data_IF_919169476050
#
_entry.id   IF_919169476050
#
_cell.length_a   1.000
_cell.length_b   1.000
_cell.length_c   1.000
_cell.angle_alpha   90.00
_cell.angle_beta   90.00
_cell.angle_gamma   90.00
#
_symmetry.space_group_name_H-M   'P 1'
#
loop_
_entity.id
_entity.type
_entity.pdbx_description
1 polymer ?
#
# COMPACT_ATOMS: atom_id res chain seq x y z
N UNK A 1 2.89 41.80 50.37
CA UNK A 1 4.51 41.18 50.11
C UNK A 1 4.29 41.49 48.41
N UNK A 2 5.25 42.15 47.66
CA UNK A 2 5.60 42.20 46.05
C UNK A 2 5.28 40.56 45.49
N UNK A 3 4.44 40.21 44.92
CA UNK A 3 4.43 38.65 43.93
C UNK A 3 5.37 38.97 43.20
N UNK A 4 5.84 39.39 42.57
CA UNK A 4 7.33 40.11 41.62
C UNK A 4 8.64 39.35 42.59
N UNK A 5 8.86 38.67 43.16
CA UNK A 5 9.93 38.21 44.04
C UNK A 5 9.99 36.49 44.39
N UNK A 6 8.98 35.71 43.06
CA UNK A 6 8.45 35.03 43.24
C UNK A 6 9.36 34.04 42.55
N UNK A 7 10.61 33.52 42.16
CA UNK A 7 11.25 32.28 41.68
C UNK A 7 11.18 31.02 41.60
N UNK A 8 10.73 30.47 40.70
CA UNK A 8 11.06 29.09 40.29
C UNK A 8 12.15 28.58 40.65
N UNK A 9 12.81 27.27 41.53
CA UNK A 9 13.54 26.87 41.67
C UNK A 9 13.56 25.07 41.25
N UNK A 10 14.29 24.64 39.91
CA UNK A 10 14.68 23.53 39.62
C UNK A 10 15.74 22.51 40.03
N UNK A 11 15.52 21.61 39.36
CA UNK A 11 16.29 20.25 40.67
C UNK A 11 15.38 18.89 40.00
N UNK A 12 16.67 18.13 39.31
CA UNK A 12 16.40 16.71 39.20
C UNK A 12 16.26 16.13 40.74
N UNK A 13 15.53 15.27 40.41
CA UNK A 13 15.02 13.96 41.84
C UNK A 13 15.79 12.68 41.39
N UNK A 14 16.62 12.19 41.95
CA UNK A 14 17.66 10.81 41.82
C UNK A 14 16.30 9.88 41.52
N UNK A 15 16.34 8.86 40.71
CA UNK A 15 15.75 7.47 40.62
C UNK A 15 16.53 6.92 42.26
N UNK A 16 15.44 6.50 42.48
CA UNK A 16 16.23 5.50 43.97
C UNK A 16 16.80 4.11 43.31
N UNK A 17 16.67 3.97 41.81
CA UNK A 17 17.41 2.85 41.51
C UNK A 17 18.87 3.41 40.87
N UNK A 18 19.85 2.91 41.32
CA UNK A 18 21.33 3.44 41.03
C UNK A 18 21.28 3.82 39.48
N UNK A 19 22.13 4.66 38.82
CA UNK A 19 22.46 4.30 37.16
C UNK A 19 20.71 4.59 36.27
N UNK A 20 19.79 5.09 37.55
CA UNK A 20 18.95 5.28 36.38
C UNK A 20 18.28 6.84 36.30
N UNK A 21 17.53 7.37 35.23
CA UNK A 21 17.28 8.87 35.30
C UNK A 21 16.40 9.30 36.27
N UNK A 22 16.94 10.45 37.16
CA UNK A 22 15.78 10.93 37.99
C UNK A 22 14.51 11.48 37.29
N UNK A 23 13.81 12.11 37.78
CA UNK A 23 12.68 12.75 37.18
C UNK A 23 12.58 14.56 37.74
N UNK A 24 12.94 15.23 36.74
CA UNK A 24 12.67 16.73 36.80
C UNK A 24 11.54 17.27 37.49
N UNK A 25 12.17 18.21 38.29
CA UNK A 25 11.12 19.18 39.29
C UNK A 25 11.20 20.37 39.44
N UNK A 26 10.44 21.19 40.02
CA UNK A 26 10.41 22.69 40.11
C UNK A 26 9.70 22.82 41.50
N UNK A 27 10.08 23.74 42.19
CA UNK A 27 9.66 24.08 43.65
C UNK A 27 9.92 25.47 43.39
N UNK A 28 8.41 26.13 43.72
CA UNK A 28 8.22 27.24 44.04
C UNK A 28 7.83 27.58 45.18
N UNK A 29 8.59 28.77 46.08
CA UNK A 29 8.62 29.17 47.60
C UNK A 29 7.93 30.38 47.89
N UNK A 30 6.83 30.11 48.37
CA UNK A 30 5.77 31.41 48.83
C UNK A 30 5.59 31.66 50.45
N UNK A 31 5.83 32.59 51.07
CA UNK A 31 5.56 32.53 52.45
C UNK A 31 5.97 31.55 53.33
N UNK A 32 7.40 31.40 52.67
CA UNK A 32 8.35 30.41 53.47
C UNK A 32 7.57 28.91 53.53
N UNK A 33 6.80 28.78 52.82
CA UNK A 33 5.95 26.90 52.28
C UNK A 33 6.92 26.84 51.12
N UNK A 34 6.88 25.31 50.89
CA UNK A 34 7.37 25.50 49.64
C UNK A 34 6.95 24.02 49.17
N UNK A 35 6.72 23.96 47.72
CA UNK A 35 5.26 22.99 47.00
C UNK A 35 6.27 22.40 45.89
N UNK A 36 7.09 21.19 46.21
CA UNK A 36 7.75 20.07 45.00
C UNK A 36 6.78 19.71 44.17
N UNK A 37 6.59 20.40 42.92
CA UNK A 37 5.65 19.55 41.71
C UNK A 37 6.80 19.13 41.09
N UNK A 38 6.31 17.73 40.53
CA UNK A 38 7.02 16.91 39.78
C UNK A 38 6.20 16.98 38.21
N UNK A 39 7.54 17.27 37.43
CA UNK A 39 7.14 17.62 36.20
C UNK A 39 7.64 16.36 35.08
N UNK A 40 6.72 15.49 35.17
CA UNK A 40 6.85 14.49 34.72
C UNK A 40 7.11 14.06 32.89
N UNK A 41 7.10 15.47 32.41
CA UNK A 41 7.70 15.55 31.21
C UNK A 41 9.07 15.04 30.62
N UNK A 42 10.08 15.28 31.81
CA UNK A 42 11.82 15.51 31.71
C UNK A 42 11.89 14.13 32.30
N UNK A 43 12.40 13.22 32.35
CA UNK A 43 13.16 12.16 32.40
C UNK A 43 15.30 12.63 32.04
N UNK A 44 15.86 12.71 33.13
CA UNK A 44 17.42 12.89 32.92
C UNK A 44 18.16 12.52 33.96
N UNK A 45 19.49 12.37 33.91
CA UNK A 45 20.57 11.83 34.71
C UNK A 45 20.78 12.96 35.35
N UNK A 46 21.40 12.73 37.29
CA UNK A 46 21.73 14.44 38.09
C UNK A 46 22.43 14.72 37.65
N UNK A 47 24.11 14.60 36.83
CA UNK A 47 24.92 15.04 36.45
C UNK A 47 24.78 16.24 35.09
N UNK A 48 23.65 16.08 34.02
CA UNK A 48 22.87 16.64 33.30
C UNK A 48 21.79 17.78 33.99
N UNK A 49 21.97 17.96 35.15
CA UNK A 49 21.37 19.47 34.95
C UNK A 49 22.43 19.86 36.33
N UNK A 50 22.71 21.14 36.57
CA UNK A 50 23.09 22.15 37.57
C UNK A 50 22.16 22.41 38.79
N UNK A 51 21.98 22.52 39.85
CA UNK A 51 20.73 22.83 40.70
C UNK A 51 21.08 24.19 41.05
N UNK A 52 22.54 24.27 41.43
CA UNK A 52 23.38 25.37 41.88
C UNK A 52 22.90 26.60 40.95
N UNK A 53 23.34 26.56 39.40
CA UNK A 53 23.52 27.76 38.81
C UNK A 53 22.01 27.49 37.63
N UNK A 54 20.87 26.42 38.37
CA UNK A 54 19.79 26.64 37.50
C UNK A 54 19.85 26.45 35.79
N UNK A 55 20.74 25.66 35.31
CA UNK A 55 21.34 25.37 34.13
C UNK A 55 21.00 23.79 34.17
N UNK A 56 20.75 23.16 32.71
CA UNK A 56 21.53 21.95 32.29
C UNK A 56 23.05 22.37 31.92
N UNK A 57 23.67 20.76 32.33
CA UNK A 57 25.16 20.72 32.21
C UNK A 57 25.14 20.49 30.55
N UNK A 58 26.32 20.77 30.13
CA UNK A 58 27.07 20.29 29.13
C UNK A 58 26.71 19.08 28.42
N UNK A 59 26.95 17.89 29.85
CA UNK A 59 26.39 16.57 29.99
C UNK A 59 25.27 16.61 29.00
N UNK A 60 24.08 17.43 29.44
CA UNK A 60 22.94 17.07 29.24
C UNK A 60 22.55 16.50 27.30
N UNK A 61 21.72 15.77 27.85
CA UNK A 61 21.33 14.97 25.90
C UNK A 61 20.54 15.59 25.54
N UNK A 62 19.56 16.70 26.54
CA UNK A 62 18.60 17.49 25.97
C UNK A 62 18.31 18.79 26.39
N UNK A 63 19.86 19.25 26.02
CA UNK A 63 20.05 20.85 26.43
C UNK A 63 18.69 22.19 26.00
N UNK A 64 18.92 21.53 25.19
CA UNK A 64 18.09 22.91 24.31
C UNK A 64 16.11 22.64 24.81
N UNK A 65 16.19 21.27 24.65
CA UNK A 65 14.59 21.07 25.28
C UNK A 65 14.14 21.50 26.60
N UNK A 66 15.58 21.08 27.90
CA UNK A 66 15.55 21.17 28.82
C UNK A 66 15.44 22.88 29.39
N UNK A 67 16.12 23.24 28.58
CA UNK A 67 16.65 25.20 28.48
C UNK A 67 14.88 26.00 28.15
N UNK A 68 14.15 25.33 27.28
CA UNK A 68 13.20 26.23 26.51
C UNK A 68 12.15 25.87 27.43
N UNK A 69 11.97 24.29 28.27
CA UNK A 69 11.09 24.21 29.08
C UNK A 69 11.01 25.14 30.30
N UNK A 70 12.31 25.04 30.55
CA UNK A 70 12.77 26.13 31.79
C UNK A 70 12.05 27.86 31.61
N UNK A 71 12.26 28.24 30.93
CA UNK A 71 11.93 29.44 30.22
C UNK A 71 10.27 29.80 29.91
N UNK A 72 9.61 28.06 29.56
CA UNK A 72 8.16 28.60 29.43
C UNK A 72 7.37 28.30 31.17
N UNK A 73 8.15 27.61 31.74
CA UNK A 73 7.42 27.51 33.31
C UNK A 73 7.85 28.74 33.90
N UNK A 74 9.28 29.67 33.32
CA UNK A 74 9.57 31.05 33.74
C UNK A 74 8.50 31.93 33.75
N UNK A 75 7.80 31.99 32.66
CA UNK A 75 7.27 33.13 31.38
C UNK A 75 6.00 32.86 32.18
N UNK A 76 5.23 31.49 32.07
CA UNK A 76 3.93 31.18 32.59
C UNK A 76 3.55 31.96 34.57
N UNK A 77 4.40 31.33 34.85
CA UNK A 77 4.51 31.59 36.46
C UNK A 77 4.81 33.29 36.75
N UNK A 78 5.32 34.09 35.86
CA UNK A 78 5.50 35.44 35.34
C UNK A 78 3.87 35.92 35.41
N UNK A 79 3.28 35.39 34.32
CA UNK A 79 1.63 35.71 33.53
C UNK A 79 0.80 35.81 34.83
N UNK A 80 1.02 34.71 35.55
CA UNK A 80 -0.02 33.96 36.68
C UNK A 80 -0.11 35.13 37.62
N UNK A 81 1.30 34.91 38.21
CA UNK A 81 1.85 36.29 39.26
C UNK A 81 0.88 37.78 38.22
N UNK A 82 1.26 38.24 37.66
CA UNK A 82 0.86 39.71 37.05
C UNK A 82 -0.74 39.60 36.89
N UNK A 83 -1.43 38.22 36.46
CA UNK A 83 -2.89 38.22 36.24
C UNK A 83 -3.05 38.97 37.63
N UNK A 84 -2.82 38.29 38.75
CA UNK A 84 -3.52 38.25 40.34
C UNK A 84 -2.92 39.55 40.91
N UNK A 85 -1.81 40.41 40.60
CA UNK A 85 -1.48 41.65 40.90
C UNK A 85 -2.48 42.74 40.69
N UNK A 86 -2.94 42.68 39.33
CA UNK A 86 -4.15 43.62 38.80
C UNK A 86 -5.36 43.50 39.05
N UNK A 87 -5.84 42.14 39.87
CA UNK A 87 -6.77 41.58 40.46
C UNK A 87 -7.65 42.18 42.14
N UNK A 88 -6.26 42.62 42.87
CA UNK A 88 -6.07 43.18 44.07
C UNK A 88 -6.55 42.34 44.90
N UNK A 89 -6.47 40.55 44.88
CA UNK A 89 -6.71 40.11 45.54
C UNK A 89 -5.97 39.72 46.77
N UNK A 90 -6.28 39.35 48.23
CA UNK A 90 -6.02 38.86 49.06
C UNK A 90 -4.97 37.15 48.70
N UNK A 91 -4.04 37.28 49.16
CA UNK A 91 -3.07 36.05 48.59
C UNK A 91 -3.62 34.81 49.73
N UNK A 92 -4.14 33.50 49.77
CA UNK A 92 -4.11 32.36 50.43
C UNK A 92 -2.93 31.62 49.43
N UNK A 93 -2.38 30.78 50.41
CA UNK A 93 -1.32 29.44 49.65
C UNK A 93 -2.20 28.63 49.31
N UNK A 94 -3.37 28.51 49.01
CA UNK A 94 -4.20 27.48 48.31
C UNK A 94 -4.45 28.02 47.15
N UNK A 95 -4.74 29.52 46.58
CA UNK A 95 -4.22 29.86 45.42
C UNK A 95 -3.80 29.73 44.73
N UNK A 96 -2.29 29.87 45.57
CA UNK A 96 -0.93 29.48 45.00
C UNK A 96 -0.79 28.57 44.31
N UNK A 97 -1.16 27.47 45.44
CA UNK A 97 -1.35 25.74 45.15
C UNK A 97 -1.97 25.44 43.65
N UNK A 98 -3.03 26.23 43.52
CA UNK A 98 -4.05 26.09 42.75
C UNK A 98 -3.42 26.30 41.13
N UNK A 99 -2.79 27.80 41.42
CA UNK A 99 -2.57 28.68 40.41
C UNK A 99 -1.30 27.84 39.59
N UNK A 100 -0.64 27.42 40.43
CA UNK A 100 0.80 26.30 39.98
C UNK A 100 0.15 25.59 39.45
N UNK A 101 -0.34 24.58 40.03
CA UNK A 101 -0.96 23.45 39.57
C UNK A 101 -1.28 23.95 38.24
N UNK A 102 -1.91 24.98 38.17
CA UNK A 102 -3.09 25.16 36.87
C UNK A 102 -1.73 25.28 36.00
N UNK A 103 -0.77 26.07 36.16
CA UNK A 103 0.44 26.68 35.57
C UNK A 103 1.14 25.04 34.51
N UNK A 104 1.46 23.96 35.59
CA UNK A 104 1.95 22.60 35.21
C UNK A 104 0.88 21.85 34.64
N UNK A 105 -0.44 22.66 34.99
CA UNK A 105 -1.60 21.85 33.95
C UNK A 105 -1.22 22.06 32.31
N UNK A 106 -1.02 23.42 32.40
CA UNK A 106 -0.73 24.00 30.85
C UNK A 106 -0.25 23.70 30.48
N UNK A 107 1.44 23.73 31.02
CA UNK A 107 2.36 23.38 30.92
C UNK A 107 2.81 21.99 30.56
N UNK A 108 2.59 20.85 31.41
CA UNK A 108 2.25 19.64 31.26
C UNK A 108 1.69 19.07 29.90
N UNK A 109 0.29 19.96 29.87
CA UNK A 109 -0.28 19.56 28.80
C UNK A 109 0.76 20.43 27.13
N UNK A 110 1.57 19.58 26.69
CA UNK A 110 2.21 20.00 25.06
C UNK A 110 0.88 21.10 24.49
N UNK A 111 1.24 22.69 24.62
CA UNK A 111 0.35 23.02 23.25
C UNK A 111 1.60 22.92 22.39
N UNK A 112 1.21 21.55 21.76
CA UNK A 112 1.91 21.83 20.34
C UNK A 112 1.21 22.99 19.40
N UNK A 113 1.39 24.25 19.27
CA UNK A 113 1.37 24.92 18.59
C UNK A 113 1.17 24.49 17.40
N UNK A 114 0.58 23.71 16.98
CA UNK A 114 0.77 22.14 15.51
C UNK A 114 -0.45 21.50 16.16
N UNK A 115 -1.10 20.52 14.98
CA UNK A 115 -2.32 19.61 15.40
C UNK A 115 -1.29 18.11 15.79
N UNK A 116 -2.34 17.99 16.38
CA UNK A 116 -1.73 16.15 17.27
C UNK A 116 -0.98 15.51 16.61
N UNK A 117 0.34 14.79 16.94
CA UNK A 117 1.56 13.93 15.40
C UNK A 117 0.30 13.14 15.49
N UNK A 118 0.23 13.04 13.86
CA UNK A 118 -0.87 12.10 13.11
C UNK A 118 -0.06 10.65 13.15
N UNK A 119 -1.14 9.70 13.77
CA UNK A 119 -0.90 8.49 13.82
C UNK A 119 -0.42 8.12 12.26
N UNK A 120 0.03 6.52 12.23
CA UNK A 120 0.52 5.56 10.35
C UNK A 120 -1.36 5.79 10.28
N UNK A 121 -1.95 5.68 10.56
CA UNK A 121 -3.39 5.26 10.07
C UNK A 121 -4.46 6.36 9.57
N UNK A 122 -3.96 7.52 10.68
CA UNK A 122 -4.74 8.56 9.97
C UNK A 122 -3.91 9.73 9.11
N UNK A 123 -2.47 8.99 8.74
CA UNK A 123 -1.88 9.63 7.52
C UNK A 123 -2.81 8.71 6.03
N UNK A 124 -2.44 7.38 6.39
CA UNK A 124 -3.02 6.24 5.23
C UNK A 124 -4.43 6.48 5.13
N UNK A 125 -4.82 7.21 5.84
CA UNK A 125 -6.26 7.55 5.47
C UNK A 125 -6.35 9.09 4.50
N UNK A 126 -5.63 10.29 5.12
CA UNK A 126 -5.29 11.06 4.10
C UNK A 126 -4.91 10.56 2.37
N UNK A 127 -3.88 9.33 2.54
CA UNK A 127 -3.00 8.95 1.45
C UNK A 127 -4.42 8.35 0.98
N UNK A 128 -5.33 7.63 1.31
CA UNK A 128 -6.62 6.84 0.42
C UNK A 128 -7.38 8.30 -0.01
N UNK A 129 -7.84 9.04 1.00
CA UNK A 129 -8.68 10.32 0.09
C UNK A 129 -8.03 11.27 -1.03
N UNK A 130 -6.87 11.34 -1.07
CA UNK A 130 -6.00 12.37 -2.08
C UNK A 130 -5.75 10.90 -3.31
N UNK A 131 -6.31 9.85 -2.67
CA UNK A 131 -5.75 8.70 -4.58
C UNK A 131 -7.68 8.52 -4.67
N UNK A 132 -8.30 8.87 -4.09
CA UNK A 132 -10.17 8.68 -4.72
C UNK A 132 -10.34 9.69 -5.77
N UNK A 133 -9.55 10.73 -5.70
CA UNK A 133 -9.69 12.08 -7.13
C UNK A 133 -8.55 11.37 -8.11
N UNK A 134 -8.31 10.75 -7.66
CA UNK A 134 -7.33 9.76 -9.10
C UNK A 134 -7.82 8.43 -9.55
N UNK A 135 -9.14 8.32 -8.90
CA UNK A 135 -9.07 6.91 -9.33
C UNK A 135 -9.98 7.26 -10.82
N UNK A 136 -9.77 6.99 -11.76
CA UNK A 136 -10.25 6.82 -13.21
C UNK A 136 -8.92 7.85 -13.91
N UNK A 137 -8.00 8.46 -13.23
CA UNK A 137 -6.86 8.71 -13.66
C UNK A 137 -5.69 8.37 -13.70
N UNK A 138 -4.90 8.17 -12.94
CA UNK A 138 -3.52 7.52 -12.72
C UNK A 138 -3.66 6.13 -11.77
N UNK A 139 -5.06 6.25 -10.67
CA UNK A 139 -5.16 5.17 -10.56
C UNK A 139 -6.61 4.01 -10.91
N UNK A 140 -6.63 2.97 -11.34
CA UNK A 140 -7.33 1.96 -11.40
C UNK A 140 -8.43 1.74 -10.13
N UNK A 141 -9.90 1.46 -10.23
CA UNK A 141 -11.08 1.57 -9.20
C UNK A 141 -10.61 0.09 -8.08
N UNK A 142 -10.01 -1.03 -9.13
CA UNK A 142 -9.25 -2.12 -8.43
C UNK A 142 -8.35 -1.93 -7.70
N UNK A 143 -7.36 -1.19 -8.23
CA UNK A 143 -6.08 -0.40 -7.02
C UNK A 143 -6.54 0.16 -5.65
N UNK A 144 -7.50 1.22 -6.20
CA UNK A 144 -8.01 1.94 -5.03
C UNK A 144 -8.67 0.85 -4.17
N UNK A 145 -9.18 -0.07 -4.79
CA UNK A 145 -10.37 -1.20 -3.28
C UNK A 145 -9.41 -1.82 -2.59
N UNK A 146 -8.17 -2.11 -3.22
CA UNK A 146 -6.95 -3.36 -3.03
C UNK A 146 -6.40 -2.31 -1.55
N UNK A 147 -5.69 -0.98 -2.36
CA UNK A 147 -5.42 -0.24 -1.13
C UNK A 147 -6.36 -0.21 0.08
N UNK A 148 -7.43 0.16 0.34
CA UNK A 148 -8.39 0.10 1.13
C UNK A 148 -8.06 -0.82 2.48
N UNK A 149 -8.52 -1.74 1.23
CA UNK A 149 -8.54 -3.31 1.79
C UNK A 149 -7.09 -3.58 2.83
N UNK A 150 -5.87 -3.10 2.43
CA UNK A 150 -4.40 -2.92 2.74
C UNK A 150 -4.68 -1.62 3.81
N UNK A 151 -4.93 -1.09 3.91
CA UNK A 151 -5.32 -0.09 5.30
C UNK A 151 -6.01 -0.47 6.56
N UNK A 152 -7.18 -1.21 5.96
CA UNK A 152 -7.53 -2.56 7.11
C UNK A 152 -6.80 -3.65 8.04
N UNK A 153 -6.06 -4.45 6.90
CA UNK A 153 -4.81 -5.07 7.79
C UNK A 153 -3.76 -4.48 7.65
N UNK A 154 -3.39 -3.61 7.65
CA UNK A 154 -1.92 -3.09 8.69
C UNK A 154 -2.45 -2.62 9.32
N UNK A 155 -3.75 -1.51 9.94
CA UNK A 155 -4.33 -1.14 11.04
C UNK A 155 -4.19 -2.37 12.31
N UNK A 156 -4.66 -3.43 12.15
CA UNK A 156 -5.06 -4.69 12.14
C UNK A 156 -3.80 -5.21 12.87
N UNK A 157 -2.56 -5.24 12.32
CA UNK A 157 -1.26 -5.09 12.70
C UNK A 157 -0.57 -4.31 13.58
N UNK A 158 -0.84 -3.04 13.24
CA UNK A 158 -0.37 -1.99 14.29
C UNK A 158 -1.18 -2.06 15.71
N UNK A 159 -2.76 -2.52 15.55
CA UNK A 159 -3.04 -2.95 17.28
C UNK A 159 -2.47 -4.24 17.30
N UNK A 160 -2.13 -5.48 17.25
CA UNK A 160 -1.51 -6.06 17.66
C UNK A 160 0.17 -5.78 18.17
N UNK A 161 0.75 -5.23 17.58
CA UNK A 161 2.34 -4.74 17.69
C UNK A 161 1.80 -3.69 18.83
N UNK A 162 1.15 -2.86 19.11
CA UNK A 162 1.22 -1.85 20.36
C UNK A 162 1.06 -0.79 19.46
N UNK A 163 1.09 -0.68 18.45
CA UNK A 163 1.95 0.50 17.44
C UNK A 163 0.51 1.87 16.64
N UNK A 164 -0.91 0.79 17.43
CA UNK A 164 -2.28 1.61 16.64
C UNK A 164 -2.37 2.86 16.97
N UNK A 165 -1.69 3.78 18.55
CA UNK A 165 -1.64 4.89 18.48
C UNK A 165 -0.22 5.60 18.00
N UNK A 166 0.57 5.28 17.59
CA UNK A 166 1.78 5.25 17.47
C UNK A 166 2.03 6.81 16.69
N UNK A 167 2.48 7.84 17.04
CA UNK A 167 2.80 9.18 16.18
C UNK A 167 3.84 8.38 14.61
N UNK A 168 3.31 8.30 13.28
CA UNK A 168 4.02 8.00 12.70
C UNK A 168 5.80 8.50 12.35
N UNK A 169 5.37 9.66 12.94
CA UNK A 169 7.35 10.15 12.59
C UNK A 169 8.46 9.32 13.55
N UNK A 170 7.53 8.32 14.87
CA UNK A 170 8.22 7.64 15.91
C UNK A 170 8.14 6.49 15.36
N UNK A 171 7.93 5.99 13.73
CA UNK A 171 8.26 4.96 13.26
C UNK A 171 9.96 4.94 13.17
N UNK A 172 10.31 3.21 13.45
CA UNK A 172 11.73 2.80 12.83
C UNK A 172 12.07 1.44 12.20
N UNK A 173 12.89 1.13 11.86
CA UNK A 173 13.06 0.43 10.46
C UNK A 173 12.47 -1.02 11.33
N UNK A 174 13.12 -0.57 12.48
CA UNK A 174 12.67 -2.18 13.58
C UNK A 174 10.65 -2.80 13.60
N UNK A 175 10.35 -1.23 13.87
CA UNK A 175 8.71 -1.54 13.82
C UNK A 175 8.20 -2.08 12.37
N UNK A 176 8.86 -1.63 11.48
CA UNK A 176 8.25 -1.81 9.73
C UNK A 176 8.75 -3.22 9.88
N UNK A 177 9.80 -3.75 10.15
CA UNK A 177 10.54 -5.15 10.06
C UNK A 177 9.40 -6.05 11.33
N UNK A 178 8.99 -5.56 11.89
CA UNK A 178 8.23 -6.41 13.01
C UNK A 178 6.65 -6.29 12.12
N UNK A 179 6.44 -5.46 11.48
CA UNK A 179 4.84 -5.41 10.95
C UNK A 179 4.88 -6.27 10.20
N UNK A 180 6.44 -6.66 9.15
CA UNK A 180 6.53 -7.44 8.11
C UNK A 180 6.53 -8.81 8.40
N UNK A 181 7.28 -8.91 9.69
CA UNK A 181 7.18 -10.24 10.34
C UNK A 181 6.17 -10.69 10.63
N UNK A 182 5.29 -10.09 11.40
CA UNK A 182 3.64 -10.54 11.62
C UNK A 182 2.81 -10.65 10.74
N UNK A 183 3.10 -9.68 9.59
CA UNK A 183 2.16 -10.58 8.27
C UNK A 183 2.46 -11.76 7.76
N UNK A 184 3.65 -11.82 7.85
CA UNK A 184 4.16 -13.13 7.31
C UNK A 184 3.73 -14.59 7.47
N UNK A 185 3.64 -14.08 8.94
CA UNK A 185 3.09 -15.53 10.11
C UNK A 185 1.54 -16.15 9.31
N UNK A 186 0.32 -15.28 8.80
CA UNK A 186 -0.74 -15.42 8.19
C UNK A 186 -0.88 -15.09 6.68
N UNK A 187 0.26 -14.77 5.80
CA UNK A 187 0.11 -14.24 4.49
C UNK A 187 1.35 -14.50 3.59
N UNK A 188 0.64 -15.12 2.29
CA UNK A 188 1.87 -15.43 1.48
C UNK A 188 3.08 -14.15 1.10
N UNK A 189 4.16 -14.90 0.80
CA UNK A 189 4.91 -13.69 0.73
C UNK A 189 5.11 -12.83 -0.13
N UNK A 190 4.46 -12.97 -1.25
CA UNK A 190 4.08 -12.17 -2.47
C UNK A 190 3.02 -10.99 -2.19
N UNK A 191 2.19 -11.48 -1.46
CA UNK A 191 0.77 -10.83 -1.26
C UNK A 191 1.35 -9.85 0.67
N UNK A 192 2.23 -9.95 1.41
CA UNK A 192 3.09 -8.90 2.21
C UNK A 192 3.86 -8.16 1.44
N UNK A 193 4.71 -8.70 0.74
CA UNK A 193 5.70 -7.40 -0.45
C UNK A 193 4.92 -6.66 -1.51
N UNK A 194 3.28 -6.81 -1.99
CA UNK A 194 2.47 -6.20 -2.06
C UNK A 194 1.92 -5.07 -0.57
N UNK A 195 1.67 -5.46 0.19
CA UNK A 195 1.12 -4.68 0.96
C UNK A 195 2.56 -3.53 1.57
N UNK A 196 3.39 -4.26 1.85
CA UNK A 196 4.64 -3.65 2.30
C UNK A 196 5.03 -2.40 1.61
N UNK A 197 5.32 -2.24 0.06
CA UNK A 197 5.18 -1.60 -0.65
C UNK A 197 4.40 -0.57 -0.62
N UNK A 198 2.81 -0.79 -0.36
CA UNK A 198 1.71 0.24 -0.32
C UNK A 198 2.26 1.13 1.63
N UNK A 199 2.56 0.37 2.44
CA UNK A 199 2.89 0.96 3.85
C UNK A 199 4.22 1.62 3.35
N UNK A 200 5.30 1.09 2.26
CA UNK A 200 6.04 2.40 1.89
C UNK A 200 5.87 3.66 1.14
N UNK A 201 4.55 3.24 0.29
CA UNK A 201 4.04 4.57 0.14
C UNK A 201 3.43 5.56 0.90
N UNK A 202 3.15 5.25 1.67
CA UNK A 202 2.14 6.24 2.97
C UNK A 202 3.54 6.78 3.49
N UNK A 203 4.72 5.85 4.12
CA UNK A 203 5.80 6.69 4.67
C UNK A 203 6.42 7.69 3.93
N UNK A 204 6.26 7.70 2.52
CA UNK A 204 6.72 8.49 1.47
C UNK A 204 5.74 9.95 1.43
N UNK A 205 4.64 9.12 1.06
CA UNK A 205 3.00 10.46 1.00
C UNK A 205 3.76 10.98 2.08
N UNK A 206 3.70 10.69 3.66
CA UNK A 206 4.26 11.15 4.85
C UNK A 206 5.35 12.81 4.55
N UNK A 207 6.21 11.58 4.37
CA UNK A 207 7.59 12.55 4.17
C UNK A 207 6.79 14.01 2.87
N UNK A 208 6.37 13.74 2.08
CA UNK A 208 6.25 14.83 1.04
C UNK A 208 5.03 16.01 1.62
N UNK A 209 4.51 15.23 2.83
CA UNK A 209 3.66 16.09 3.55
C UNK A 209 4.65 16.57 5.01
N UNK A 210 5.68 16.54 5.45
CA UNK A 210 6.44 16.75 6.18
C UNK A 210 6.02 16.39 7.50
N UNK A 211 5.81 14.87 7.07
CA UNK A 211 5.26 14.24 8.87
C UNK A 211 6.21 13.73 8.95
N UNK A 212 7.17 12.91 8.10
CA UNK A 212 8.17 12.34 8.82
C UNK A 212 9.65 12.68 8.34
N UNK A 213 11.15 12.47 8.40
CA UNK A 213 11.84 13.09 7.65
C UNK A 213 12.69 12.20 6.74
N UNK A 214 12.08 10.82 7.26
CA UNK A 214 12.93 10.03 6.01
C UNK A 214 11.81 8.67 6.10
N UNK A 215 12.12 7.92 5.52
CA UNK A 215 11.01 6.55 5.23
C UNK A 215 11.58 4.92 5.50
N UNK A 216 11.50 4.78 6.86
CA UNK A 216 11.59 3.72 7.29
C UNK A 216 11.26 2.40 7.07
N UNK A 217 10.79 2.38 6.04
CA UNK A 217 10.80 0.73 4.96
C UNK A 217 11.87 1.20 4.16
N UNK A 218 12.47 2.02 3.87
CA UNK A 218 14.09 1.98 2.94
C UNK A 218 14.95 1.21 3.52
N UNK A 219 14.82 0.98 5.02
CA UNK A 219 15.90 0.09 5.51
C UNK A 219 15.62 -1.16 5.84
N UNK A 220 14.61 -1.89 5.51
CA UNK A 220 14.11 -2.88 5.68
C UNK A 220 14.38 -3.64 4.57
N UNK A 221 14.70 -5.12 4.67
CA UNK A 221 15.42 -5.94 3.87
C UNK A 221 13.88 -6.19 3.09
N UNK A 222 13.47 -6.58 1.64
CA UNK A 222 12.94 -6.73 0.87
C UNK A 222 12.34 -8.14 0.70
N UNK A 223 10.91 -8.67 0.78
CA UNK A 223 10.91 -9.80 0.88
C UNK A 223 11.66 -10.43 -0.71
N UNK A 224 12.18 -11.82 -0.11
CA UNK A 224 12.78 -12.56 -1.57
C UNK A 224 11.57 -13.56 -1.37
N UNK A 225 11.22 -13.39 -3.04
CA UNK A 225 10.34 -14.17 -3.51
C UNK A 225 10.67 -15.78 -4.11
N UNK A 226 11.16 -16.15 -3.72
CA UNK A 226 12.30 -17.46 -4.54
C UNK A 226 10.74 -18.37 -5.55
N UNK A 227 10.04 -17.77 -6.51
CA UNK A 227 9.40 -18.20 -7.06
C UNK A 227 9.63 -17.38 -8.88
N UNK A 228 9.64 -19.01 -9.76
CA UNK A 228 10.14 -19.38 -10.74
C UNK A 228 8.27 -18.24 -10.96
N UNK A 229 7.70 -17.93 -12.12
CA UNK A 229 5.78 -17.37 -12.04
C UNK A 229 5.29 -18.90 -12.03
N UNK A 230 4.59 -19.03 -11.33
CA UNK A 230 3.37 -20.07 -11.32
C UNK A 230 3.02 -20.08 -12.51
N UNK A 231 3.52 -20.75 -13.85
CA UNK A 231 3.34 -20.61 -15.17
C UNK A 231 2.51 -21.44 -15.58
N UNK A 232 1.24 -21.64 -15.24
CA UNK A 232 0.52 -22.51 -15.49
C UNK A 232 -0.53 -22.27 -16.75
N UNK A 233 -0.50 -22.80 -17.69
CA UNK A 233 -1.23 -23.29 -19.09
C UNK A 233 -1.93 -24.43 -19.38
N UNK A 234 -2.74 -24.70 -19.99
CA UNK A 234 -3.25 -25.33 -20.69
C UNK A 234 -2.83 -25.83 -22.12
N UNK A 235 -2.18 -27.17 -22.28
CA UNK A 235 -1.24 -28.44 -22.70
C UNK A 235 -2.31 -28.07 -24.28
N UNK A 236 -2.16 -28.57 -25.62
CA UNK A 236 -2.90 -28.75 -26.68
C UNK A 236 -3.84 -29.93 -26.57
N UNK A 237 -3.52 -30.65 -26.22
CA UNK A 237 -4.55 -32.20 -25.66
C UNK A 237 -5.77 -32.08 -24.15
N UNK A 238 -5.30 -30.43 -23.28
CA UNK A 238 -6.09 -30.09 -22.31
C UNK A 238 -6.99 -29.27 -23.12
N UNK A 239 -6.34 -28.21 -23.96
CA UNK A 239 -7.41 -27.53 -24.70
C UNK A 239 -8.36 -28.05 -25.53
N UNK A 240 -8.29 -29.20 -26.36
CA UNK A 240 -8.30 -29.75 -27.56
C UNK A 240 -9.92 -30.88 -26.13
N UNK A 241 -9.38 -31.11 -25.26
CA UNK A 241 -10.43 -32.09 -24.73
C UNK A 241 -11.74 -30.79 -23.69
N UNK A 242 -11.35 -29.53 -23.73
CA UNK A 242 -11.68 -28.68 -22.85
C UNK A 242 -13.00 -27.98 -24.07
N UNK A 243 -12.50 -28.07 -25.33
CA UNK A 243 -13.54 -27.37 -26.52
C UNK A 243 -14.40 -28.76 -26.97
N UNK A 244 -13.90 -29.71 -26.71
CA UNK A 244 -14.89 -31.10 -27.03
C UNK A 244 -15.78 -31.35 -26.21
N UNK A 245 -16.13 -30.51 -25.29
CA UNK A 245 -17.30 -30.62 -23.93
C UNK A 245 -18.24 -31.24 -24.74
N UNK A 246 -19.63 -31.83 -24.74
CA UNK A 246 -20.70 -31.41 -24.76
C UNK A 246 -21.13 -30.50 -23.70
N UNK A 247 -21.48 -29.22 -24.38
CA UNK A 247 -22.06 -28.72 -23.24
C UNK A 247 -23.12 -27.98 -23.73
N UNK A 248 -24.25 -27.29 -22.96
CA UNK A 248 -25.60 -26.38 -23.33
C UNK A 248 -25.85 -25.37 -22.44
N UNK A 249 -26.29 -24.15 -23.56
CA UNK A 249 -26.82 -23.11 -21.82
C UNK A 249 -25.43 -21.96 -21.79
N UNK A 250 -25.66 -21.41 -20.33
CA UNK A 250 -24.77 -20.75 -19.53
C UNK A 250 -23.25 -21.34 -19.69
N UNK A 251 -23.10 -22.56 -19.46
CA UNK A 251 -21.67 -22.77 -19.27
C UNK A 251 -20.83 -22.73 -20.97
N UNK A 252 -22.20 -23.07 -21.44
CA UNK A 252 -21.52 -23.26 -23.11
C UNK A 252 -20.56 -21.65 -23.55
N UNK A 253 -21.34 -21.00 -23.06
CA UNK A 253 -21.12 -19.78 -22.85
C UNK A 253 -19.44 -19.24 -22.09
N UNK A 254 -19.13 -19.76 -20.69
CA UNK A 254 -17.81 -19.30 -20.26
C UNK A 254 -16.79 -20.30 -20.80
N UNK A 255 -17.50 -21.01 -21.15
CA UNK A 255 -16.50 -22.49 -22.20
C UNK A 255 -15.47 -21.46 -23.16
N UNK A 256 -16.57 -21.07 -24.23
CA UNK A 256 -16.54 -20.56 -25.32
C UNK A 256 -15.73 -19.26 -24.70
N UNK A 257 -15.82 -17.94 -24.48
CA UNK A 257 -15.29 -17.18 -23.51
C UNK A 257 -13.62 -17.44 -23.66
N UNK A 258 -13.34 -18.63 -22.79
CA UNK A 258 -12.44 -18.68 -22.17
C UNK A 258 -11.56 -19.75 -23.39
N UNK A 259 -12.23 -20.66 -24.08
CA UNK A 259 -11.31 -21.01 -25.33
C UNK A 259 -10.81 -19.85 -26.39
N UNK A 260 -11.91 -19.16 -26.59
CA UNK A 260 -11.65 -17.87 -27.80
C UNK A 260 -10.51 -16.99 -26.69
N UNK A 261 -10.14 -16.70 -25.58
CA UNK A 261 -8.75 -16.23 -25.10
C UNK A 261 -7.95 -16.72 -25.12
N UNK A 262 -7.89 -18.49 -25.16
CA UNK A 262 -6.61 -18.89 -24.93
C UNK A 262 -6.06 -18.71 -26.73
N UNK A 263 -7.14 -18.51 -27.35
CA UNK A 263 -6.45 -18.70 -29.28
C UNK A 263 -6.06 -17.17 -29.16
N UNK A 264 -6.86 -15.81 -28.67
CA UNK A 264 -6.32 -14.50 -28.36
C UNK A 264 -5.62 -13.74 -28.18
N UNK A 265 -5.16 -14.46 -26.82
CA UNK A 265 -4.58 -13.96 -25.55
C UNK A 265 -5.26 -12.91 -24.86
N UNK A 266 -6.59 -12.52 -25.31
CA UNK A 266 -7.04 -11.56 -24.51
C UNK A 266 -7.05 -11.78 -23.14
N UNK A 267 -6.64 -10.91 -22.21
CA UNK A 267 -7.25 -10.93 -20.76
C UNK A 267 -9.19 -10.73 -20.55
N UNK A 268 -9.57 -11.07 -19.22
CA UNK A 268 -10.98 -10.84 -19.27
C UNK A 268 -10.88 -9.24 -19.54
N UNK A 269 -10.62 -8.21 -18.62
CA UNK A 269 -10.59 -7.24 -19.16
C UNK A 269 -10.42 -6.59 -20.58
N UNK A 270 -9.88 -7.41 -21.30
CA UNK A 270 -9.73 -6.75 -23.22
C UNK A 270 -10.67 -7.64 -23.58
N UNK A 271 -11.04 -9.08 -23.18
CA UNK A 271 -12.35 -9.39 -23.97
C UNK A 271 -13.64 -8.69 -23.71
N UNK A 272 -13.72 -7.86 -22.36
CA UNK A 272 -15.07 -7.21 -22.10
C UNK A 272 -15.30 -6.08 -23.41
N UNK A 273 -13.83 -5.57 -23.97
CA UNK A 273 -14.04 -4.26 -24.83
C UNK A 273 -14.17 -5.04 -26.15
N UNK A 274 -14.80 -6.11 -26.37
CA UNK A 274 -15.13 -6.41 -27.78
C UNK A 274 -16.67 -6.15 -27.78
N UNK A 275 -17.54 -5.98 -26.81
CA UNK A 275 -18.76 -5.77 -26.08
C UNK A 275 -18.97 -4.17 -26.62
N UNK A 276 -19.89 -3.45 -27.11
CA UNK A 276 -19.85 -2.06 -27.71
C UNK A 276 -20.29 -1.89 -26.22
N UNK A 277 -21.36 -2.38 -25.57
CA UNK A 277 -21.72 -1.33 -23.86
C UNK A 277 -20.86 -1.29 -23.37
N UNK A 278 -19.95 -2.43 -22.89
CA UNK A 278 -19.07 -2.07 -22.13
C UNK A 278 -18.32 -1.43 -22.29
N UNK A 279 -17.88 -1.39 -23.45
CA UNK A 279 -16.87 -0.17 -24.00
C UNK A 279 -17.08 1.29 -23.93
N UNK A 280 -18.21 1.35 -24.27
CA UNK A 280 -18.53 2.86 -24.04
C UNK A 280 -19.24 3.30 -22.67
N UNK A 281 -19.16 1.93 -21.19
CA UNK A 281 -19.32 2.11 -20.39
C UNK A 281 -17.78 2.58 -19.95
N UNK A 282 -16.98 1.63 -20.32
CA UNK A 282 -15.43 2.07 -20.01
C UNK A 282 -14.98 3.37 -20.47
N UNK A 283 -15.53 3.66 -21.75
CA UNK A 283 -15.20 5.34 -22.20
C UNK A 283 -15.83 6.18 -21.67
N UNK A 284 -17.05 6.33 -21.18
CA UNK A 284 -17.50 7.31 -20.18
C UNK A 284 -16.61 7.63 -18.69
N UNK A 285 -16.17 6.25 -18.17
CA UNK A 285 -15.30 6.12 -17.12
C UNK A 285 -14.12 6.08 -17.67
N UNK A 286 -13.69 6.15 -18.41
CA UNK A 286 -11.93 6.40 -18.57
C UNK A 286 -11.79 8.32 -19.34
N UNK A 287 -10.38 8.38 -18.70
CA UNK A 287 -10.11 9.90 -18.88
C UNK A 287 -9.33 10.19 -20.40
N UNK A 288 -8.70 8.76 -20.72
CA UNK A 288 -8.58 9.63 -22.61
C UNK A 288 -9.26 8.64 -23.20
N UNK A 289 -10.33 8.48 -23.46
CA UNK A 289 -11.17 7.85 -24.54
C UNK A 289 -10.74 7.68 -25.49
N UNK A 290 -9.79 8.12 -25.88
CA UNK A 290 -9.06 8.35 -27.60
C UNK A 290 -8.27 7.53 -27.36
N UNK A 291 -7.95 6.57 -26.76
CA UNK A 291 -7.08 5.52 -26.61
C UNK A 291 -7.60 4.03 -26.20
N UNK A 292 -8.84 4.07 -25.80
CA UNK A 292 -9.52 2.42 -25.90
C UNK A 292 -10.48 2.94 -27.10
N UNK A 293 -9.28 2.09 -28.06
CA UNK A 293 -10.05 1.99 -29.24
C UNK A 293 -10.76 0.33 -29.60
N UNK A 294 -11.61 0.55 -30.38
CA UNK A 294 -12.75 -1.61 -30.54
C UNK A 294 -11.43 -2.12 -30.94
N UNK A 295 -11.69 -3.25 -30.41
CA UNK A 295 -10.96 -4.49 -31.05
C UNK A 295 -11.67 -4.46 -32.55
N UNK A 296 -10.87 -4.67 -33.42
CA UNK A 296 -11.49 -5.07 -35.06
C UNK A 296 -10.91 -6.23 -35.53
N UNK A 297 -12.11 -7.07 -35.85
CA UNK A 297 -11.43 -7.86 -37.17
C UNK A 297 -11.30 -7.06 -38.63
N UNK A 298 -9.82 -7.08 -39.03
CA UNK A 298 -9.60 -6.48 -39.85
C UNK A 298 -8.83 -7.60 -40.81
N UNK A 299 -9.67 -7.41 -41.99
CA UNK A 299 -9.51 -8.52 -43.33
C UNK A 299 -8.04 -7.97 -44.01
N UNK A 300 -6.87 -8.70 -44.30
CA UNK A 300 -5.57 -8.23 -44.64
C UNK A 300 -5.42 -9.63 -45.62
N UNK A 301 -4.53 -9.06 -46.64
CA UNK A 301 -3.81 -9.71 -47.54
C UNK A 301 -3.45 -11.72 -46.60
N UNK A 302 -2.90 -11.27 -45.96
CA UNK A 302 -2.35 -12.44 -45.35
C UNK A 302 -3.34 -13.50 -44.19
N UNK A 303 -4.34 -12.87 -44.10
CA UNK A 303 -5.82 -13.72 -43.61
C UNK A 303 -6.44 -12.06 -42.20
N UNK A 304 -7.48 -12.98 -41.52
CA UNK A 304 -8.32 -12.16 -40.59
C UNK A 304 -6.92 -11.61 -39.47
N UNK A 305 -7.14 -11.08 -38.79
CA UNK A 305 -6.58 -10.32 -37.67
C UNK A 305 -7.65 -9.61 -36.82
N UNK A 306 -7.22 -9.91 -35.49
CA UNK A 306 -7.82 -8.94 -34.68
C UNK A 306 -7.01 -8.00 -34.06
N UNK A 307 -7.31 -6.72 -34.30
CA UNK A 307 -5.87 -5.53 -33.75
C UNK A 307 -6.85 -4.63 -32.84
N UNK A 308 -6.28 -4.87 -31.82
CA UNK A 308 -6.99 -3.88 -30.77
C UNK A 308 -5.61 -3.31 -29.42
N UNK A 309 -6.50 -2.31 -28.34
CA UNK A 309 -5.53 -1.69 -27.43
C UNK A 309 -5.75 -2.14 -26.55
N UNK A 310 -4.70 -3.01 -25.48
CA UNK A 310 -4.35 -3.34 -24.04
C UNK A 310 -5.09 -2.41 -23.19
N UNK A 311 -6.52 -3.08 -22.56
CA UNK A 311 -6.68 -1.94 -21.50
C UNK A 311 -6.02 -1.35 -20.46
N UNK A 312 -5.41 -2.22 -20.06
CA UNK A 312 -4.40 -1.47 -19.08
C UNK A 312 -3.10 -1.05 -19.11
N UNK A 313 -2.14 -0.80 -20.61
CA UNK A 313 -1.32 -0.35 -21.06
C UNK A 313 -1.90 0.47 -21.81
N UNK A 314 -2.50 0.46 -22.83
CA UNK A 314 -2.44 0.84 -24.23
C UNK A 314 -1.83 0.65 -24.87
N UNK A 315 -0.87 -0.33 -24.93
CA UNK A 315 -0.46 -1.93 -26.01
C UNK A 315 -1.15 -2.29 -27.29
N UNK A 316 -0.78 -2.27 -28.46
CA UNK A 316 -1.54 -2.16 -29.37
C UNK A 316 -0.85 -3.63 -29.83
N UNK A 317 -2.24 -4.75 -29.81
CA UNK A 317 -1.95 -6.25 -29.96
C UNK A 317 -2.55 -6.61 -31.51
N UNK A 318 -2.25 -7.04 -32.05
CA UNK A 318 -2.50 -7.67 -33.55
C UNK A 318 -2.42 -8.88 -33.90
N UNK A 319 -3.29 -9.93 -33.42
CA UNK A 319 -3.77 -11.31 -33.46
C UNK A 319 -4.20 -11.91 -34.44
N UNK A 320 -3.50 -12.70 -35.86
CA UNK A 320 -3.84 -13.45 -36.42
C UNK A 320 -4.81 -14.24 -35.85
N UNK A 321 -6.13 -14.42 -36.63
CA UNK A 321 -6.86 -14.91 -36.21
C UNK A 321 -6.96 -16.62 -36.71
N UNK A 322 -7.15 -17.78 -35.28
CA UNK A 322 -7.32 -19.12 -35.63
C UNK A 322 -8.44 -19.76 -36.01
N UNK A 323 -8.39 -21.00 -36.44
CA UNK A 323 -10.11 -21.61 -36.87
C UNK A 323 -10.55 -21.53 -35.46
N UNK A 324 -10.20 -22.00 -34.22
CA UNK A 324 -11.37 -22.45 -33.32
C UNK A 324 -11.86 -21.18 -33.09
N UNK A 325 -10.99 -19.46 -32.58
CA UNK A 325 -11.62 -18.79 -32.57
C UNK A 325 -12.46 -18.02 -33.54
N UNK A 326 -12.17 -18.70 -34.72
CA UNK A 326 -13.02 -18.13 -35.60
C UNK A 326 -14.74 -19.11 -35.60
N UNK A 327 -14.32 -20.46 -35.35
CA UNK A 327 -15.57 -20.94 -35.29
C UNK A 327 -16.20 -20.45 -34.08
N UNK A 328 -15.99 -20.25 -32.85
CA UNK A 328 -16.68 -19.54 -32.03
C UNK A 328 -17.39 -18.26 -32.36
N UNK A 329 -16.35 -17.24 -33.04
CA UNK A 329 -17.03 -16.24 -33.30
C UNK A 329 -18.47 -16.15 -34.93
N UNK A 330 -18.34 -17.34 -35.23
CA UNK A 330 -19.53 -17.80 -36.55
C UNK A 330 -20.44 -18.49 -35.38
N UNK A 331 -20.66 -18.96 -34.66
CA UNK A 331 -21.27 -19.82 -33.53
C UNK A 331 -22.67 -18.97 -32.85
N UNK A 332 -22.09 -17.60 -32.76
CA UNK A 332 -22.35 -16.46 -32.19
C UNK A 332 -22.47 -15.57 -32.85
N UNK A 333 -22.78 -15.37 -34.25
CA UNK A 333 -23.22 -14.65 -35.50
C UNK A 333 -22.58 -13.25 -35.35
N UNK A 334 -21.07 -13.20 -34.77
CA UNK A 334 -20.25 -12.41 -34.67
C UNK A 334 -19.69 -11.56 -33.51
N UNK A 335 -18.58 -11.41 -33.55
CA UNK A 335 -17.40 -11.11 -32.33
C UNK A 335 -18.50 -9.88 -31.09
N UNK A 336 -18.95 -9.17 -31.53
CA UNK A 336 -19.79 -8.24 -30.68
C UNK A 336 -20.90 -9.02 -30.28
N UNK A 337 -21.47 -10.48 -30.43
CA UNK A 337 -22.44 -11.30 -29.69
C UNK A 337 -21.60 -11.91 -28.99
N UNK A 338 -20.08 -12.15 -28.56
CA UNK A 338 -19.55 -13.12 -28.29
C UNK A 338 -20.11 -13.20 -26.62
N UNK A 339 -20.33 -13.89 -25.77
CA UNK A 339 -20.89 -14.29 -24.31
C UNK A 339 -19.89 -13.10 -23.34
N UNK A 340 -20.86 -12.00 -23.24
CA UNK A 340 -20.37 -11.02 -22.11
C UNK A 340 -20.66 -11.22 -20.88
N UNK A 341 -22.10 -11.89 -20.73
CA UNK A 341 -22.42 -11.52 -19.29
C UNK A 341 -22.04 -13.34 -18.62
N UNK A 342 -20.78 -12.58 -18.19
CA UNK A 342 -19.66 -13.94 -17.30
C UNK A 342 -19.79 -13.50 -15.77
N UNK A 343 -20.83 -13.27 -14.88
CA UNK A 343 -20.53 -12.74 -13.51
C UNK A 343 -19.79 -14.17 -12.48
N UNK A 344 -20.21 -15.11 -12.89
CA UNK A 344 -19.43 -16.29 -12.55
C UNK A 344 -18.27 -16.97 -12.53
N UNK A 345 -17.63 -16.37 -13.42
CA UNK A 345 -16.76 -17.05 -14.54
C UNK A 345 -15.29 -17.86 -13.74
N UNK A 346 -14.97 -17.43 -12.59
CA UNK A 346 -14.57 -18.29 -11.40
C UNK A 346 -14.59 -19.30 -11.43
N UNK A 347 -16.17 -19.96 -10.92
CA UNK A 347 -16.86 -21.14 -10.32
C UNK A 347 -17.30 -21.59 -11.66
N UNK A 348 -17.30 -21.43 -12.98
CA UNK A 348 -18.07 -21.58 -14.31
C UNK A 348 -16.54 -22.32 -14.64
N UNK A 349 -15.55 -21.98 -14.88
CA UNK A 349 -14.16 -22.46 -14.78
C UNK A 349 -13.71 -23.60 -14.09
N UNK A 350 -13.85 -23.61 -12.85
CA UNK A 350 -13.32 -24.68 -12.13
C UNK A 350 -14.58 -26.38 -12.78
N UNK A 351 -15.75 -25.72 -12.63
CA UNK A 351 -16.83 -26.47 -12.85
C UNK A 351 -16.33 -27.07 -14.20
N UNK A 352 -15.78 -26.73 -15.30
CA UNK A 352 -15.32 -26.81 -16.82
C UNK A 352 -13.91 -27.57 -16.25
N UNK A 353 -12.95 -27.23 -15.65
CA UNK A 353 -11.99 -27.82 -15.91
C UNK A 353 -12.14 -29.30 -14.84
N UNK A 354 -12.98 -29.60 -13.57
CA UNK A 354 -13.43 -30.83 -13.67
C UNK A 354 -13.88 -31.75 -14.38
N UNK A 355 -14.79 -31.24 -15.50
CA UNK A 355 -15.28 -32.00 -16.62
C UNK A 355 -14.85 -32.34 -17.54
N UNK A 356 -13.44 -31.45 -17.92
CA UNK A 356 -12.69 -31.88 -18.53
C UNK A 356 -11.27 -32.43 -18.00
N UNK A 357 -11.70 -33.32 -16.92
CA UNK A 357 -10.73 -33.74 -16.32
C UNK A 357 -9.19 -33.27 -16.16
N UNK A 358 -9.08 -31.72 -15.98
CA UNK A 358 -8.23 -30.78 -16.15
C UNK A 358 -7.73 -30.92 -14.43
N UNK A 359 -6.35 -31.15 -13.78
CA UNK A 359 -6.06 -30.87 -12.35
C UNK A 359 -5.53 -29.70 -11.89
N UNK A 360 -5.31 -28.94 -13.17
CA UNK A 360 -4.55 -27.76 -13.00
C UNK A 360 -5.41 -26.70 -12.65
N UNK A 361 -4.83 -25.76 -11.36
CA UNK A 361 -5.78 -24.72 -10.81
C UNK A 361 -5.93 -23.41 -11.81
N UNK A 362 -6.52 -23.51 -12.82
CA UNK A 362 -6.97 -22.50 -13.93
C UNK A 362 -7.35 -20.94 -13.02
N UNK A 363 -7.28 -20.50 -13.88
CA UNK A 363 -7.98 -19.00 -13.20
C UNK A 363 -8.32 -18.26 -15.25
N UNK A 364 -9.13 -16.99 -15.27
CA UNK A 364 -9.34 -16.80 -16.50
C UNK A 364 -8.15 -16.54 -17.56
N UNK A 365 -7.14 -15.45 -16.64
CA UNK A 365 -5.76 -15.40 -17.18
C UNK A 365 -4.67 -16.31 -17.27
N UNK A 366 -5.10 -17.59 -16.85
CA UNK A 366 -4.64 -18.97 -17.83
C UNK A 366 -5.09 -18.63 -19.73
N UNK A 367 -5.81 -18.92 -19.73
CA UNK A 367 -6.16 -18.83 -21.20
C UNK A 367 -5.17 -17.49 -22.03
N UNK A 368 -4.66 -16.13 -21.58
CA UNK A 368 -3.31 -15.47 -22.08
C UNK A 368 -1.80 -16.07 -21.92
N UNK A 369 -1.82 -16.93 -20.53
CA UNK A 369 -0.51 -17.83 -20.86
C UNK A 369 -0.67 -19.04 -21.75
N UNK A 370 -1.82 -19.97 -21.99
CA UNK A 370 -1.65 -20.76 -22.65
C UNK A 370 -1.78 -20.48 -24.30
N UNK A 371 -2.42 -19.06 -24.89
CA UNK A 371 -1.85 -18.51 -25.75
C UNK A 371 -0.20 -17.88 -26.17
N UNK A 372 0.67 -17.54 -24.67
CA UNK A 372 1.51 -17.30 -25.04
C UNK A 372 2.61 -18.88 -24.90
N UNK A 373 1.76 -19.85 -24.58
CA UNK A 373 2.68 -21.28 -24.35
C UNK A 373 2.68 -21.47 -26.02
N UNK A 374 1.20 -21.48 -26.66
CA UNK A 374 0.91 -21.76 -27.88
C UNK A 374 1.97 -21.21 -28.80
N UNK A 375 2.35 -19.87 -28.54
CA UNK A 375 2.89 -18.79 -30.26
C UNK A 375 4.74 -19.29 -29.57
N UNK A 376 5.22 -19.46 -28.32
CA UNK A 376 5.95 -19.90 -27.99
C UNK A 376 7.03 -21.05 -28.16
N UNK A 377 6.36 -22.02 -27.66
CA UNK A 377 6.48 -23.27 -27.35
C UNK A 377 5.78 -24.27 -28.52
N UNK A 378 5.03 -24.27 -28.50
CA UNK A 378 4.20 -25.24 -29.70
C UNK A 378 4.94 -24.81 -30.81
N UNK A 379 4.41 -23.46 -31.47
CA UNK A 379 4.57 -22.66 -32.64
C UNK A 379 6.11 -22.38 -32.93
N UNK A 380 6.71 -22.32 -32.04
CA UNK A 380 8.18 -21.36 -32.12
C UNK A 380 8.24 -20.21 -32.68
N UNK A 381 7.03 -19.30 -32.33
CA UNK A 381 7.71 -18.43 -32.93
C UNK A 381 8.84 -17.44 -32.32
N UNK A 382 9.33 -16.52 -33.66
CA UNK A 382 9.97 -16.05 -32.70
C UNK A 382 9.44 -14.86 -31.60
N UNK A 383 10.13 -14.77 -30.34
CA UNK A 383 9.55 -14.05 -29.12
C UNK A 383 8.94 -12.04 -29.62
N UNK A 384 10.09 -11.73 -30.74
CA UNK A 384 10.00 -10.62 -31.55
C UNK A 384 8.08 -10.35 -31.94
N UNK A 385 7.81 -11.44 -32.48
CA UNK A 385 6.30 -11.15 -32.71
C UNK A 385 5.73 -11.65 -32.48
N UNK A 386 5.90 -12.51 -31.47
CA UNK A 386 4.70 -13.00 -29.80
C UNK A 386 4.91 -11.64 -28.94
N UNK A 387 5.90 -10.53 -28.66
CA UNK A 387 5.75 -9.38 -28.05
C UNK A 387 4.42 -8.90 -29.38
N UNK A 388 4.36 -8.74 -30.31
CA UNK A 388 3.32 -7.40 -31.37
C UNK A 388 2.08 -8.54 -31.39
N UNK A 389 2.43 -9.64 -31.21
CA UNK A 389 0.72 -10.51 -30.49
C UNK A 389 -0.19 -10.59 -29.58
N UNK A 390 1.18 -10.36 -29.12
CA UNK A 390 0.29 -10.30 -27.18
C UNK A 390 -0.26 -9.16 -26.83
N UNK A 391 0.61 -7.84 -27.44
CA UNK A 391 0.57 -6.49 -26.79
C UNK A 391 1.91 -6.59 -25.80
N UNK A 392 2.71 -7.09 -25.82
CA UNK A 392 3.68 -6.96 -24.45
C UNK A 392 4.49 -5.79 -24.33
N UNK A 393 4.87 -4.93 -23.26
CA UNK A 393 6.02 -4.02 -23.41
C UNK A 393 6.91 -3.98 -23.55
N UNK A 394 7.81 -5.10 -23.35
CA UNK A 394 9.03 -5.57 -23.05
C UNK A 394 9.25 -6.98 -23.50
N UNK A 395 10.42 -7.39 -24.24
CA UNK A 395 10.32 -8.39 -24.52
C UNK A 395 10.77 -9.74 -23.00
N UNK A 396 11.35 -9.09 -22.34
CA UNK A 396 11.14 -9.74 -20.65
C UNK A 396 9.84 -10.74 -20.88
N UNK A 397 8.87 -9.79 -20.58
CA UNK A 397 7.27 -10.45 -20.83
C UNK A 397 7.37 -11.82 -21.73
N UNK A 398 8.18 -11.83 -22.87
CA UNK A 398 7.97 -13.25 -23.63
C UNK A 398 9.36 -14.04 -22.89
N UNK A 399 10.03 -13.85 -22.93
CA UNK A 399 10.74 -14.78 -22.17
C UNK A 399 10.69 -15.20 -20.81
N UNK A 400 9.87 -14.99 -20.07
CA UNK A 400 9.24 -15.70 -18.95
C UNK A 400 8.68 -17.27 -19.21
N UNK A 401 8.03 -17.29 -20.55
CA UNK A 401 7.29 -18.21 -20.95
C UNK A 401 7.79 -19.10 -21.88
N UNK A 402 9.28 -18.98 -22.50
CA UNK A 402 9.95 -20.11 -23.33
C UNK A 402 10.10 -21.09 -22.08
N UNK A 403 9.95 -21.91 -22.43
CA UNK A 403 10.90 -23.03 -22.15
C UNK A 403 11.98 -23.87 -23.06
N UNK A 404 13.29 -23.88 -22.71
CA UNK A 404 14.08 -24.27 -23.46
C UNK A 404 14.02 -25.91 -22.71
N UNK A 405 14.27 -26.80 -23.53
CA UNK A 405 14.78 -28.33 -23.30
C UNK A 405 15.49 -28.86 -25.14
N UNK A 406 15.71 -29.94 -24.81
CA UNK A 406 16.58 -31.10 -25.69
C UNK A 406 15.00 -31.54 -27.45
N UNK A 407 13.95 -31.30 -27.01
CA UNK A 407 13.38 -31.17 -27.63
C UNK A 407 12.55 -30.29 -28.71
N UNK A 408 12.91 -28.99 -27.82
CA UNK A 408 12.76 -27.69 -28.37
C UNK A 408 13.95 -27.18 -28.84
N UNK A 409 15.24 -27.38 -28.85
CA UNK A 409 16.65 -27.27 -29.26
C UNK A 409 16.33 -28.11 -30.61
N UNK A 410 16.22 -29.60 -30.55
CA UNK A 410 16.04 -30.57 -31.44
C UNK A 410 15.49 -30.11 -32.49
N UNK A 411 14.03 -29.25 -32.57
CA UNK A 411 13.05 -28.94 -33.44
C UNK A 411 13.38 -27.65 -33.87
N UNK A 412 14.14 -26.90 -33.46
CA UNK A 412 14.65 -25.28 -33.88
C UNK A 412 16.10 -25.89 -35.09
N UNK A 413 16.64 -26.62 -34.53
CA UNK A 413 17.42 -27.23 -34.96
C UNK A 413 17.43 -27.82 -36.21
N UNK A 414 15.99 -28.85 -36.69
CA UNK A 414 15.41 -29.53 -37.64
C UNK A 414 16.40 -31.07 -37.62
N UNK A 415 16.52 -31.41 -36.45
CA UNK A 415 17.24 -32.80 -35.84
C UNK A 415 16.78 -33.63 -36.17
N UNK A 416 15.32 -33.74 -36.35
CA UNK A 416 14.27 -34.52 -36.52
C UNK A 416 13.20 -34.83 -37.56
#
# INVERSE_FOLDING_TARGET
>A
MMLSSIKPYFYVRPSKVPGKRGIFYVRVKVNGRQLPVSVKALEMFPDEFDSKTQMPTEKCTLYFETLDFMLRIRKEISRVLSEYEEQEHIFTTRDLEHAVVEVFSRVGKKKQDGPLPKTYLEVFEGFIKDQEHLVGKTISSGTYKLRKRYMTCVGLSLKELGHYKKPIRNFTANDISSIQTYLLRSYEPGYVGRLMNVVSMVFTYAQEKDEVKDNPCKKVKGIKIDKAPNMVWLEEEELERLRNLDLFGEINDYRNAFVFCCYTGLSIGDYMLLNSKTRDYQIRMAESPKDIQPAELVQMRSGLFLIGKRRKTGTLYRVPMQQPALDIIEAYGGIEKLPFNLPRMGTMLNTLMVMSGIRKKIRFHTARKTMANLLLNVKMINPIYAVEIMGWRKIEEAKAYIVVNSDALAKQMQLA
#
